data_IF_228845467584
#
_entry.id   IF_228845467584
#
_cell.length_a   1.000
_cell.length_b   1.000
_cell.length_c   1.000
_cell.angle_alpha   90.00
_cell.angle_beta   90.00
_cell.angle_gamma   90.00
#
_symmetry.space_group_name_H-M   'P 1'
#
loop_
_entity.id
_entity.type
_entity.pdbx_description
1 polymer ?
#
# COMPACT_ATOMS: atom_id res chain seq x y z
N UNK A 1 10.51 29.14 19.74
CA UNK A 1 11.43 29.89 18.44
C UNK A 1 9.97 28.99 17.21
N UNK A 2 9.26 29.67 16.62
CA UNK A 2 7.56 29.57 16.12
C UNK A 2 8.86 28.57 14.59
N UNK A 3 8.40 27.49 14.49
CA UNK A 3 8.91 27.16 13.05
C UNK A 3 8.12 27.30 11.89
N UNK A 4 8.64 28.30 11.72
CA UNK A 4 8.33 28.90 10.12
C UNK A 4 8.50 28.30 8.98
N UNK A 5 7.35 27.23 9.02
CA UNK A 5 7.74 26.30 7.55
C UNK A 5 6.23 26.23 7.14
N UNK A 6 6.05 26.91 6.33
CA UNK A 6 4.55 26.72 5.86
C UNK A 6 4.40 25.35 5.61
N UNK A 7 3.00 24.91 5.90
CA UNK A 7 2.50 23.09 5.64
C UNK A 7 2.34 23.20 4.36
N UNK A 8 2.99 22.25 3.99
CA UNK A 8 3.14 21.83 2.16
C UNK A 8 1.37 22.17 1.99
N UNK A 9 1.20 22.07 0.49
CA UNK A 9 -0.28 22.43 0.51
C UNK A 9 -1.23 21.21 0.18
N UNK A 10 -2.44 21.43 0.67
CA UNK A 10 -2.66 19.76 0.54
C UNK A 10 -2.60 18.99 -0.81
N UNK A 11 -1.89 18.01 -0.84
CA UNK A 11 -2.16 17.34 -1.93
C UNK A 11 -3.66 17.46 -3.18
N UNK A 12 -3.52 17.25 -4.02
CA UNK A 12 -4.13 17.41 -5.39
C UNK A 12 -5.04 15.64 -4.79
N UNK A 13 -6.35 16.02 -5.85
CA UNK A 13 -6.30 14.22 -5.51
C UNK A 13 -6.04 14.01 -6.62
N UNK A 14 -4.90 13.61 -7.99
CA UNK A 14 -4.24 13.03 -8.43
C UNK A 14 -3.00 12.60 -8.12
N UNK A 15 -2.49 13.24 -6.78
CA UNK A 15 -1.42 12.99 -6.36
C UNK A 15 -1.90 12.21 -5.32
N UNK A 16 -2.74 11.96 -4.40
CA UNK A 16 -3.35 11.39 -3.92
C UNK A 16 -3.47 9.74 -4.07
N UNK A 17 -4.39 9.54 -5.31
CA UNK A 17 -4.90 8.60 -6.17
C UNK A 17 -3.29 8.14 -6.48
N UNK A 18 -2.12 9.13 -6.88
CA UNK A 18 -0.71 8.29 -6.86
C UNK A 18 0.22 7.89 -6.39
N UNK A 19 0.08 8.61 -5.19
CA UNK A 19 0.20 8.22 -3.74
C UNK A 19 -0.12 6.66 -3.40
N UNK A 20 -1.46 6.37 -3.42
CA UNK A 20 -2.31 5.46 -2.90
C UNK A 20 -2.02 4.43 -3.97
N UNK A 21 -1.92 4.38 -5.69
CA UNK A 21 -1.43 3.40 -6.26
C UNK A 21 0.11 3.09 -5.99
N UNK A 22 0.80 3.86 -5.51
CA UNK A 22 2.43 3.35 -4.76
C UNK A 22 2.46 2.50 -4.06
N UNK A 23 1.63 2.75 -2.66
CA UNK A 23 1.37 2.09 -1.81
C UNK A 23 0.60 1.01 -1.67
N UNK A 24 -0.21 0.79 -2.67
CA UNK A 24 -1.08 -0.78 -2.97
C UNK A 24 -0.24 -1.50 -4.01
N UNK A 25 1.20 -0.81 -4.30
CA UNK A 25 2.11 -1.77 -4.95
C UNK A 25 3.36 -1.98 -3.88
N UNK A 26 3.59 -0.75 -2.98
CA UNK A 26 4.32 -1.74 -2.20
C UNK A 26 3.84 -2.60 -0.77
N UNK A 27 2.31 -2.98 -0.98
CA UNK A 27 2.05 -3.75 -0.03
C UNK A 27 1.31 -5.01 -0.79
N UNK A 28 0.94 -5.12 -2.24
CA UNK A 28 1.04 -6.41 -3.03
C UNK A 28 2.53 -6.79 -2.69
N UNK A 29 3.30 -5.94 -3.03
CA UNK A 29 4.89 -6.83 -2.83
C UNK A 29 5.08 -7.60 -1.57
N UNK A 30 5.29 -6.75 -0.67
CA UNK A 30 5.31 -7.16 0.74
C UNK A 30 4.54 -8.28 0.89
N UNK A 31 3.16 -8.35 0.65
CA UNK A 31 2.00 -9.49 1.38
C UNK A 31 2.72 -10.64 0.50
N UNK A 32 3.17 -10.33 -1.16
CA UNK A 32 3.61 -11.58 -1.91
C UNK A 32 4.91 -12.15 -1.45
N UNK A 33 5.74 -11.39 -1.18
CA UNK A 33 7.22 -11.96 -0.47
C UNK A 33 6.78 -12.08 1.45
N UNK A 34 5.50 -11.81 1.92
CA UNK A 34 5.50 -12.76 2.93
C UNK A 34 4.33 -13.97 2.95
N UNK A 35 4.01 -14.45 1.75
CA UNK A 35 3.61 -15.64 1.04
C UNK A 35 4.06 -16.40 1.07
N UNK A 36 5.10 -16.41 0.52
CA UNK A 36 6.59 -16.74 -0.18
C UNK A 36 6.76 -17.71 1.17
N UNK A 37 7.37 -16.85 2.54
CA UNK A 37 7.74 -17.15 3.42
C UNK A 37 6.95 -18.12 4.39
N UNK A 38 5.66 -18.70 3.63
CA UNK A 38 4.65 -19.21 4.67
C UNK A 38 3.97 -20.35 3.98
N UNK A 39 3.46 -21.34 4.65
CA UNK A 39 2.66 -22.59 4.21
C UNK A 39 1.19 -22.59 4.44
N UNK A 40 0.84 -23.33 3.80
CA UNK A 40 -0.59 -24.02 4.22
C UNK A 40 -1.85 -22.69 4.35
N UNK A 41 -2.41 -22.32 5.10
CA UNK A 41 -3.56 -21.75 5.71
C UNK A 41 -3.24 -20.60 5.17
N UNK A 42 -1.66 -20.25 6.16
CA UNK A 42 -1.31 -18.50 6.15
C UNK A 42 -0.89 -18.49 4.60
N UNK A 43 -0.16 -19.04 4.14
CA UNK A 43 -0.16 -18.64 2.66
C UNK A 43 -1.52 -18.27 2.18
N UNK A 44 -2.52 -18.76 2.04
CA UNK A 44 -3.64 -18.28 1.42
C UNK A 44 -4.13 -17.49 1.91
N UNK A 45 -3.91 -16.78 3.28
CA UNK A 45 -4.60 -15.44 4.01
C UNK A 45 -3.73 -14.55 3.60
N UNK A 46 -1.76 -14.87 3.21
CA UNK A 46 -1.67 -13.58 2.67
C UNK A 46 -1.77 -13.43 1.01
N UNK A 47 -2.38 -14.66 0.48
CA UNK A 47 -2.63 -14.43 -0.88
C UNK A 47 -3.84 -13.73 -1.32
N UNK A 48 -4.93 -14.00 -0.54
CA UNK A 48 -6.08 -12.76 0.30
C UNK A 48 -6.33 -11.86 -0.20
N UNK A 49 -5.25 -11.07 0.71
CA UNK A 49 -4.62 -9.52 0.91
C UNK A 49 -3.99 -9.39 -0.53
N UNK A 50 -3.45 -10.21 -1.17
CA UNK A 50 -2.61 -9.67 -2.71
C UNK A 50 -4.30 -9.61 -3.56
N UNK A 51 -5.18 -10.55 -3.73
CA UNK A 51 -6.12 -10.60 -4.59
C UNK A 51 -7.28 -9.57 -3.70
N UNK A 52 -7.57 -9.32 -2.45
CA UNK A 52 -7.90 -7.66 -2.76
C UNK A 52 -7.34 -6.66 -2.78
N UNK A 53 -6.36 -6.33 -2.72
CA UNK A 53 -5.81 -4.86 -3.16
C UNK A 53 -5.78 -4.97 -4.97
N UNK A 54 -5.90 -6.05 -5.28
CA UNK A 54 -5.86 -5.91 -6.89
C UNK A 54 -7.34 -5.93 -7.71
N UNK A 55 -8.60 -6.10 -6.81
CA UNK A 55 -9.62 -5.50 -6.79
C UNK A 55 -9.77 -4.28 -6.74
N UNK A 56 -9.01 -3.64 -5.84
CA UNK A 56 -9.20 -1.55 -5.96
C UNK A 56 -8.43 -1.20 -6.88
N UNK A 57 -7.49 -1.56 -8.12
CA UNK A 57 -7.04 -0.95 -8.96
C UNK A 57 -8.30 -0.74 -10.54
#
# INVERSE_FOLDING_TARGET
MLKITPDPPAPTIEESLAHLSDLLRCAKATAYESADCLNGSKRDLAFSVVHLLSLIH
#
